data_IF_670013976936
#
_entry.id   IF_670013976936
#
_cell.length_a   1.000
_cell.length_b   1.000
_cell.length_c   1.000
_cell.angle_alpha   90.00
_cell.angle_beta   90.00
_cell.angle_gamma   90.00
#
_symmetry.space_group_name_H-M   'P 1'
#
loop_
_entity.id
_entity.type
_entity.pdbx_description
1 polymer ?
#
# COMPACT_ATOMS: atom_id res chain seq x y z
N UNK A 1 21.37 -4.84 -11.65
CA UNK A 1 20.99 -4.16 -10.21
C UNK A 1 20.50 -2.87 -10.55
N UNK A 2 18.75 -2.82 -10.41
CA UNK A 2 18.00 -1.70 -10.33
C UNK A 2 18.59 -1.14 -9.28
N UNK A 3 19.22 0.17 -9.90
CA UNK A 3 19.71 1.21 -9.08
C UNK A 3 18.25 2.11 -9.31
N UNK A 4 17.91 2.43 -7.92
CA UNK A 4 16.90 3.35 -7.67
C UNK A 4 17.32 4.63 -7.04
N UNK A 5 17.83 5.17 -8.62
CA UNK A 5 18.50 6.80 -7.97
C UNK A 5 17.61 7.76 -7.59
N UNK A 6 17.79 8.28 -6.53
CA UNK A 6 16.54 9.31 -5.57
C UNK A 6 17.18 10.87 -6.62
N UNK A 7 16.71 11.01 -7.54
CA UNK A 7 16.23 12.50 -8.20
C UNK A 7 15.44 13.04 -7.57
N UNK A 8 15.50 14.56 -7.20
CA UNK A 8 14.31 14.99 -6.27
C UNK A 8 12.87 14.92 -6.59
N UNK A 9 12.10 15.70 -6.75
CA UNK A 9 10.27 15.38 -5.78
C UNK A 9 9.89 15.00 -7.33
N UNK A 10 10.43 15.61 -8.74
CA UNK A 10 9.41 14.76 -10.20
C UNK A 10 9.75 13.63 -10.24
N UNK A 11 10.73 12.95 -9.87
CA UNK A 11 11.20 11.20 -9.72
C UNK A 11 9.99 10.60 -9.11
N UNK A 12 10.17 11.10 -8.06
CA UNK A 12 9.16 10.56 -6.82
C UNK A 12 7.86 9.30 -7.50
N UNK A 13 7.54 9.90 -8.94
CA UNK A 13 6.17 9.74 -9.44
C UNK A 13 6.68 8.22 -10.40
N UNK A 14 8.07 8.39 -10.48
CA UNK A 14 8.43 7.09 -11.55
C UNK A 14 9.09 5.98 -10.98
N UNK A 15 9.68 5.49 -9.96
CA UNK A 15 10.39 4.53 -8.95
C UNK A 15 8.98 3.47 -9.25
N UNK A 16 9.28 3.09 -10.10
CA UNK A 16 8.09 1.36 -9.78
C UNK A 16 8.96 0.40 -9.43
N UNK A 17 9.55 0.75 -8.98
CA UNK A 17 10.60 -0.33 -8.14
C UNK A 17 9.84 -1.05 -7.27
N UNK A 18 8.86 -0.35 -6.21
CA UNK A 18 7.69 -0.68 -5.49
C UNK A 18 7.21 -2.12 -6.14
N UNK A 19 6.72 -2.23 -7.45
CA UNK A 19 5.54 -2.88 -7.76
C UNK A 19 6.39 -4.34 -8.39
N UNK A 20 7.61 -4.20 -7.86
CA UNK A 20 8.52 -5.50 -8.67
C UNK A 20 9.15 -5.70 -7.79
N UNK A 21 8.73 -6.36 -6.30
CA UNK A 21 9.23 -6.60 -5.36
C UNK A 21 8.43 -8.62 -5.09
N UNK A 22 7.09 -8.47 -5.49
CA UNK A 22 6.92 -9.78 -5.98
C UNK A 22 7.61 -10.08 -7.43
N UNK A 23 8.46 -9.96 -7.82
CA UNK A 23 9.13 -10.54 -9.09
C UNK A 23 10.09 -11.49 -8.42
N UNK A 24 10.15 -12.89 -9.63
CA UNK A 24 11.36 -13.75 -9.19
C UNK A 24 12.54 -13.83 -10.17
N UNK A 25 13.39 -14.33 -9.22
CA UNK A 25 14.70 -14.45 -9.55
C UNK A 25 14.43 -14.60 -11.29
N UNK A 26 14.34 -15.74 -11.57
CA UNK A 26 13.94 -16.17 -13.08
C UNK A 26 13.48 -14.82 -13.60
N UNK A 27 12.90 -14.22 -13.27
CA UNK A 27 11.78 -14.03 -13.98
C UNK A 27 12.48 -11.98 -14.35
N UNK A 28 13.46 -11.73 -12.60
CA UNK A 28 14.49 -10.64 -12.93
C UNK A 28 15.81 -10.65 -14.32
N UNK A 29 15.70 -11.75 -14.27
CA UNK A 29 17.12 -12.35 -15.20
C UNK A 29 16.58 -12.24 -16.83
N UNK A 30 15.07 -12.27 -17.06
CA UNK A 30 14.51 -11.93 -18.32
C UNK A 30 14.05 -10.19 -18.81
N UNK A 31 13.85 -9.81 -17.35
CA UNK A 31 13.60 -8.43 -17.55
C UNK A 31 14.43 -7.24 -17.78
N UNK A 32 14.21 -6.14 -18.96
CA UNK A 32 15.03 -5.30 -19.08
C UNK A 32 14.16 -3.67 -18.97
N UNK A 33 15.11 -2.97 -18.44
CA UNK A 33 14.40 -1.57 -18.44
C UNK A 33 15.50 -0.81 -19.33
N UNK A 34 15.27 -0.28 -20.37
CA UNK A 34 15.95 0.24 -21.45
C UNK A 34 15.97 1.59 -21.11
N UNK A 35 14.49 2.09 -20.78
CA UNK A 35 14.79 3.72 -20.07
C UNK A 35 15.02 3.74 -19.05
N UNK A 36 15.59 3.32 -17.90
CA UNK A 36 15.68 3.54 -16.47
C UNK A 36 17.02 4.60 -16.49
N UNK A 37 17.64 4.76 -16.99
CA UNK A 37 18.99 5.81 -17.34
C UNK A 37 18.48 7.33 -17.34
N UNK A 38 17.22 7.28 -18.29
CA UNK A 38 17.06 8.66 -19.25
C UNK A 38 15.64 9.42 -17.94
N UNK A 39 15.69 10.58 -18.08
CA UNK A 39 14.45 11.50 -17.49
C UNK A 39 13.23 11.03 -18.77
N UNK A 40 12.29 11.64 -17.56
CA UNK A 40 11.26 11.32 -18.50
C UNK A 40 11.20 12.46 -19.37
N UNK A 41 11.53 13.47 -18.98
CA UNK A 41 11.40 14.71 -20.47
C UNK A 41 12.45 14.37 -21.65
N UNK A 42 13.70 13.94 -20.76
CA UNK A 42 14.24 13.20 -22.78
C UNK A 42 13.38 11.74 -23.35
N UNK A 43 12.94 11.31 -22.85
CA UNK A 43 12.16 9.79 -23.61
C UNK A 43 11.20 11.08 -24.35
N UNK A 44 10.15 11.96 -23.95
CA UNK A 44 9.31 12.38 -24.56
C UNK A 44 10.01 12.92 -26.01
N UNK A 45 10.87 13.44 -25.29
CA UNK A 45 11.41 14.27 -26.31
C UNK A 45 11.60 13.03 -27.65
N UNK A 46 12.59 12.27 -27.04
CA UNK A 46 13.16 11.37 -28.29
C UNK A 46 12.11 10.30 -28.70
N UNK A 47 10.55 10.28 -28.29
CA UNK A 47 9.57 9.78 -28.80
C UNK A 47 8.74 10.94 -29.53
N UNK A 48 8.82 12.24 -29.72
CA UNK A 48 8.23 12.83 -30.50
C UNK A 48 9.42 13.07 -31.77
N UNK A 49 10.78 13.02 -31.87
CA UNK A 49 11.70 12.98 -32.91
C UNK A 49 11.58 11.85 -33.71
N UNK A 50 11.12 10.58 -32.91
CA UNK A 50 11.00 9.04 -33.52
C UNK A 50 9.42 9.50 -34.25
N UNK A 51 8.36 10.24 -34.27
CA UNK A 51 7.40 10.29 -34.39
C UNK A 51 5.82 9.24 -34.04
N UNK A 52 6.47 9.31 -32.66
CA UNK A 52 5.65 7.70 -31.76
C UNK A 52 4.26 8.78 -31.59
N UNK A 53 3.12 8.25 -31.90
CA UNK A 53 2.21 9.00 -31.49
C UNK A 53 1.20 9.12 -29.71
N UNK A 54 2.17 7.94 -29.08
CA UNK A 54 1.67 8.37 -28.12
C UNK A 54 3.02 9.02 -27.23
N UNK A 55 3.85 10.39 -28.02
CA UNK A 55 4.57 10.78 -27.18
C UNK A 55 4.61 11.74 -26.01
N UNK A 56 3.10 11.99 -26.54
CA UNK A 56 2.67 13.24 -25.57
C UNK A 56 1.41 12.94 -24.70
N UNK A 57 1.22 11.51 -24.94
CA UNK A 57 -0.05 10.88 -23.83
C UNK A 57 0.64 11.06 -22.60
N UNK A 58 -0.53 11.76 -21.50
CA UNK A 58 -1.11 11.77 -20.49
C UNK A 58 0.13 10.19 -19.67
N UNK A 59 0.36 10.07 -18.37
CA UNK A 59 0.63 9.47 -17.48
C UNK A 59 -1.06 9.15 -16.90
N UNK A 60 -0.72 7.20 -17.02
CA UNK A 60 -2.08 6.69 -16.60
C UNK A 60 -2.06 6.77 -15.17
N UNK A 61 -3.46 7.21 -14.87
CA UNK A 61 -3.60 7.83 -13.57
C UNK A 61 -4.33 6.45 -13.24
N UNK A 62 -5.49 5.64 -13.43
CA UNK A 62 -5.95 4.65 -13.47
C UNK A 62 -5.36 3.09 -14.00
N UNK A 63 -6.30 2.43 -13.34
CA UNK A 63 -6.71 0.61 -13.17
C UNK A 63 -6.62 0.63 -14.82
N UNK A 64 -5.77 0.50 -15.77
CA UNK A 64 -6.04 -0.06 -17.05
C UNK A 64 -7.25 -0.72 -17.04
N UNK A 65 -7.28 -1.51 -16.95
CA UNK A 65 -8.57 -2.40 -17.35
C UNK A 65 -10.51 -2.04 -16.76
N UNK A 66 -10.07 -0.96 -16.25
CA UNK A 66 -10.48 0.01 -16.01
C UNK A 66 -11.29 1.19 -16.53
N UNK A 67 -12.09 0.97 -17.69
CA UNK A 67 -12.21 1.86 -18.62
C UNK A 67 -12.76 3.25 -18.08
N UNK A 68 -13.71 2.81 -17.66
CA UNK A 68 -14.37 4.09 -17.02
C UNK A 68 -14.02 5.05 -15.47
N UNK A 69 -12.75 4.53 -15.16
CA UNK A 69 -11.81 4.59 -14.05
C UNK A 69 -12.94 4.42 -12.85
N UNK A 70 -13.88 3.76 -12.69
CA UNK A 70 -15.14 3.76 -12.39
C UNK A 70 -14.42 2.11 -11.25
N UNK A 71 -13.92 2.20 -10.72
CA UNK A 71 -12.99 0.77 -9.51
C UNK A 71 -14.48 0.60 -8.53
N UNK A 72 -15.51 1.69 -8.51
CA UNK A 72 -16.58 0.99 -7.14
C UNK A 72 -17.26 0.14 -7.91
N UNK A 73 -17.83 0.48 -9.09
CA UNK A 73 -18.79 -0.12 -10.11
C UNK A 73 -18.19 -1.34 -10.44
N UNK A 74 -17.00 -1.49 -10.70
CA UNK A 74 -16.03 -2.58 -11.54
C UNK A 74 -16.64 -3.91 -10.11
N UNK A 75 -16.04 -3.41 -8.76
CA UNK A 75 -15.79 -4.55 -8.17
C UNK A 75 -17.70 -4.22 -7.33
N UNK A 76 -18.23 -3.36 -7.55
CA UNK A 76 -19.98 -3.94 -7.59
C UNK A 76 -20.52 -5.11 -7.81
N UNK A 77 -20.29 -5.13 -9.23
CA UNK A 77 -20.58 -5.98 -10.21
C UNK A 77 -20.00 -7.50 -9.63
N UNK A 78 -18.34 -7.70 -9.44
CA UNK A 78 -17.71 -8.81 -8.89
C UNK A 78 -18.16 -9.39 -7.50
N UNK A 79 -18.58 -7.91 -6.39
CA UNK A 79 -18.71 -8.47 -5.13
C UNK A 79 -20.08 -7.98 -4.84
N UNK A 80 -21.06 -8.58 -4.95
CA UNK A 80 -22.39 -8.00 -4.07
C UNK A 80 -22.76 -7.79 -2.85
N UNK A 81 -22.31 -9.12 -2.19
CA UNK A 81 -21.88 -8.98 -0.47
C UNK A 81 -21.55 -7.88 -0.02
N UNK A 82 -20.77 -6.94 -0.51
CA UNK A 82 -19.79 -5.94 0.30
C UNK A 82 -20.19 -4.51 -0.52
N UNK A 83 -21.28 -4.44 -0.90
CA UNK A 83 -22.62 -3.51 -1.61
C UNK A 83 -23.30 -3.30 -0.25
N UNK A 84 -23.90 -4.01 0.49
CA UNK A 84 -24.87 -4.21 1.40
C UNK A 84 -24.71 -3.06 2.22
N UNK A 85 -25.68 -2.46 2.50
CA UNK A 85 -25.56 -1.48 4.01
C UNK A 85 -25.70 -1.99 5.63
N UNK A 86 -24.95 -1.23 5.95
CA UNK A 86 -24.54 -1.31 7.60
C UNK A 86 -24.04 -0.67 8.17
N UNK A 87 -23.42 -1.05 9.16
CA UNK A 87 -23.10 0.12 10.35
C UNK A 87 -21.81 0.95 10.74
N UNK A 88 -22.25 1.55 10.92
CA UNK A 88 -21.20 2.27 11.72
C UNK A 88 -20.79 2.68 13.04
N UNK A 89 -19.59 1.88 13.75
CA UNK A 89 -19.56 1.88 14.44
C UNK A 89 -18.23 2.59 15.56
N UNK A 90 -18.13 3.16 16.54
CA UNK A 90 -17.34 3.75 17.61
C UNK A 90 -16.27 2.35 17.75
N UNK A 91 -15.23 2.73 18.62
CA UNK A 91 -14.46 1.84 19.11
C UNK A 91 -14.96 1.11 20.53
N UNK A 92 -16.04 1.68 21.40
CA UNK A 92 -16.62 1.37 21.97
C UNK A 92 -18.36 0.29 21.78
N UNK A 93 -18.10 0.00 20.14
CA UNK A 93 -19.08 -1.09 19.85
C UNK A 93 -20.83 0.39 19.82
N UNK A 94 -20.76 1.54 20.05
CA UNK A 94 -21.85 2.38 19.50
C UNK A 94 -21.90 2.46 18.42
N UNK A 95 -23.29 2.83 17.84
CA UNK A 95 -23.57 2.69 16.20
C UNK A 95 -23.40 4.47 16.01
N UNK A 96 -22.86 4.75 15.21
CA UNK A 96 -22.86 6.05 14.83
C UNK A 96 -23.12 6.75 13.82
N UNK A 97 -22.99 5.71 12.87
CA UNK A 97 -23.39 6.11 11.08
C UNK A 97 -24.06 4.80 10.60
N UNK A 98 -24.68 4.90 9.20
CA UNK A 98 -24.74 3.58 8.49
C UNK A 98 -23.77 3.90 7.14
N UNK A 99 -23.54 2.53 6.58
CA UNK A 99 -22.69 3.09 5.54
C UNK A 99 -23.86 2.21 4.17
N UNK A 100 -23.50 2.60 3.05
CA UNK A 100 -23.93 1.80 1.82
C UNK A 100 -22.96 0.93 0.94
N UNK A 101 -22.20 -0.30 1.95
CA UNK A 101 -21.44 -0.99 1.37
C UNK A 101 -19.98 -0.77 1.83
N UNK A 102 -19.21 -1.62 2.34
CA UNK A 102 -18.00 -1.37 2.95
C UNK A 102 -17.27 -1.25 2.18
N UNK A 103 -17.13 -1.63 0.77
CA UNK A 103 -16.62 -1.61 -0.31
C UNK A 103 -16.15 0.10 -0.54
N UNK A 104 -16.87 0.65 0.10
CA UNK A 104 -16.84 2.07 -0.21
C UNK A 104 -15.58 2.68 0.73
N UNK A 105 -15.33 1.63 1.72
CA UNK A 105 -14.22 2.71 2.63
C UNK A 105 -13.04 1.81 2.50
N UNK A 106 -12.14 2.68 3.35
CA UNK A 106 -10.60 2.10 3.28
C UNK A 106 -9.94 2.76 4.09
N UNK A 107 -9.18 1.70 4.91
CA UNK A 107 -8.37 2.33 6.31
C UNK A 107 -7.53 3.39 6.16
N UNK A 108 -7.48 3.98 7.63
CA UNK A 108 -6.97 5.55 7.37
C UNK A 108 -7.95 6.64 6.67
N UNK A 109 -9.14 6.31 6.02
CA UNK A 109 -9.96 7.27 5.50
C UNK A 109 -10.11 7.97 6.57
N UNK A 110 -10.61 9.31 6.26
CA UNK A 110 -10.94 10.55 7.00
C UNK A 110 -12.15 11.02 6.31
N UNK A 111 -12.23 11.47 5.24
CA UNK A 111 -13.38 11.93 4.36
C UNK A 111 -14.47 10.95 3.74
N UNK A 112 -15.49 11.76 3.64
CA UNK A 112 -16.82 10.80 3.14
C UNK A 112 -17.06 9.73 4.10
N UNK A 113 -17.11 9.57 5.49
CA UNK A 113 -17.04 8.52 5.93
C UNK A 113 -19.11 8.36 6.53
N UNK A 114 -19.39 9.63 6.35
CA UNK A 114 -21.04 10.03 6.57
C UNK A 114 -21.19 10.00 8.32
N UNK A 115 -20.15 9.42 8.80
CA UNK A 115 -20.30 10.47 10.41
C UNK A 115 -19.70 11.90 10.58
N UNK A 116 -20.46 12.67 10.59
CA UNK A 116 -20.01 14.07 10.78
C UNK A 116 -20.72 14.95 11.75
N UNK A 117 -19.81 15.03 12.91
CA UNK A 117 -20.52 16.14 13.71
C UNK A 117 -21.84 16.12 14.64
N UNK A 118 -21.79 15.14 15.33
CA UNK A 118 -23.06 15.05 16.42
C UNK A 118 -23.58 16.35 16.87
N UNK A 119 -24.54 17.21 16.47
CA UNK A 119 -25.24 18.32 16.92
C UNK A 119 -25.16 18.44 18.43
N UNK A 120 -24.23 19.48 18.61
CA UNK A 120 -24.41 20.23 19.97
C UNK A 120 -22.65 19.58 20.62
N UNK A 121 -21.94 19.08 20.19
CA UNK A 121 -20.62 19.18 20.56
C UNK A 121 -19.86 19.83 20.03
N UNK A 122 -18.75 20.70 20.96
CA UNK A 122 -17.91 21.25 20.48
C UNK A 122 -16.59 20.97 19.67
N UNK A 123 -15.99 19.62 20.82
CA UNK A 123 -15.15 19.37 20.58
C UNK A 123 -15.63 17.81 19.36
N UNK A 124 -15.31 17.90 18.44
CA UNK A 124 -15.06 16.79 17.59
C UNK A 124 -13.74 16.66 17.17
N UNK A 125 -12.50 15.44 17.30
CA UNK A 125 -11.86 15.17 17.09
C UNK A 125 -11.89 14.65 15.64
N UNK A 126 -11.35 14.88 14.61
CA UNK A 126 -11.27 14.01 13.26
C UNK A 126 -11.48 12.10 13.92
N UNK A 127 -12.90 11.33 12.89
CA UNK A 127 -12.83 10.58 12.82
C UNK A 127 -11.91 9.73 11.90
N UNK A 128 -11.40 8.48 11.82
CA UNK A 128 -10.66 8.05 10.65
C UNK A 128 -11.47 6.28 10.63
N UNK A 129 -11.82 5.68 9.43
CA UNK A 129 -11.80 4.20 9.65
C UNK A 129 -10.75 3.66 9.73
N UNK A 130 -11.15 2.87 10.85
CA UNK A 130 -9.84 1.74 12.05
C UNK A 130 -9.47 0.66 11.08
N UNK A 131 -10.79 -0.19 11.08
CA UNK A 131 -11.42 -1.64 10.55
C UNK A 131 -12.60 -1.44 9.57
N UNK A 132 -12.38 -2.67 8.64
CA UNK A 132 -13.55 -2.71 8.12
C UNK A 132 -13.92 -4.53 8.47
N UNK A 133 -15.23 -4.61 9.49
CA UNK A 133 -15.30 -6.11 9.55
C UNK A 133 -16.04 -6.71 8.68
N UNK A 134 -15.75 -7.15 7.20
CA UNK A 134 -16.37 -7.96 6.43
C UNK A 134 -17.70 -8.88 6.92
N UNK A 135 -17.58 -9.68 8.25
CA UNK A 135 -18.00 -10.72 8.96
C UNK A 135 -19.71 -10.54 9.66
N UNK A 136 -19.24 -8.75 10.11
CA UNK A 136 -20.29 -8.33 10.58
C UNK A 136 -21.19 -7.10 9.37
N UNK A 137 -20.41 -6.81 8.52
CA UNK A 137 -20.74 -5.85 7.68
C UNK A 137 -20.68 -4.50 8.51
N UNK A 138 -19.55 -4.25 9.26
CA UNK A 138 -19.67 -2.91 9.76
C UNK A 138 -17.99 -2.31 9.58
N UNK A 139 -18.24 -0.98 9.81
CA UNK A 139 -16.93 -0.14 9.70
C UNK A 139 -17.00 0.49 11.00
N UNK A 140 -15.48 -0.19 11.67
CA UNK A 140 -14.99 0.80 13.02
C UNK A 140 -14.31 1.88 12.55
N UNK A 141 -15.03 3.02 13.18
CA UNK A 141 -13.95 4.35 13.19
C UNK A 141 -13.55 4.87 14.69
N UNK A 142 -12.79 5.57 14.55
CA UNK A 142 -11.94 6.37 15.80
C UNK A 142 -10.93 7.23 15.69
N UNK A 143 -10.92 7.94 16.51
CA UNK A 143 -9.67 8.84 16.44
C UNK A 143 -8.18 8.09 15.89
N UNK A 144 -7.16 9.38 15.15
CA UNK A 144 -6.52 9.25 14.37
C UNK A 144 -5.29 8.34 15.37
N UNK A 145 -5.18 8.30 16.56
CA UNK A 145 -3.80 7.50 17.31
C UNK A 145 -4.25 6.02 17.41
N UNK A 146 -5.64 5.72 17.10
CA UNK A 146 -5.80 4.25 16.93
C UNK A 146 -5.33 3.51 15.98
N UNK A 147 -5.10 4.01 14.65
CA UNK A 147 -4.25 4.06 13.39
C UNK A 147 -2.78 3.55 13.75
N UNK A 148 -1.98 4.06 14.29
CA UNK A 148 -0.80 3.90 15.22
C UNK A 148 -0.60 2.04 15.08
N UNK A 149 0.26 1.72 14.40
CA UNK A 149 1.15 0.35 14.17
C UNK A 149 2.48 0.55 14.24
N UNK A 150 3.11 -0.32 15.19
CA UNK A 150 4.59 -0.54 15.82
C UNK A 150 4.97 -1.80 14.94
N UNK A 151 4.02 -2.55 14.28
CA UNK A 151 4.38 -3.85 13.82
C UNK A 151 3.64 -3.87 12.75
N UNK A 152 3.89 -4.61 11.76
CA UNK A 152 3.46 -5.22 10.40
C UNK A 152 3.51 -6.55 10.35
N UNK A 153 2.66 -7.14 9.97
CA UNK A 153 2.82 -9.14 9.77
C UNK A 153 2.79 -8.89 8.39
N UNK A 154 3.64 -9.69 7.90
CA UNK A 154 3.78 -9.97 6.39
C UNK A 154 3.61 -11.44 5.91
N UNK A 155 3.37 -11.43 4.93
CA UNK A 155 3.19 -12.98 4.53
C UNK A 155 3.66 -13.24 2.84
N UNK A 156 3.90 -14.08 2.21
CA UNK A 156 4.17 -14.04 0.88
C UNK A 156 5.34 -13.50 1.04
N UNK A 157 6.46 -13.61 1.17
CA UNK A 157 7.62 -13.28 0.98
C UNK A 157 8.34 -13.36 0.18
N UNK A 158 9.49 -12.66 -0.59
CA UNK A 158 10.31 -12.71 -1.44
C UNK A 158 10.91 -11.76 -1.60
N UNK A 159 12.23 -12.47 -1.98
CA UNK A 159 13.87 -12.19 -1.46
C UNK A 159 14.40 -11.98 -2.98
N UNK A 160 15.51 -10.85 -3.23
CA UNK A 160 16.41 -11.14 -4.37
C UNK A 160 17.78 -11.48 -4.10
N UNK A 161 17.60 -11.75 -2.77
CA UNK A 161 19.04 -12.62 -2.76
C UNK A 161 19.45 -13.90 -2.14
N UNK A 162 19.51 -14.88 -2.92
CA UNK A 162 18.78 -16.35 -2.26
C UNK A 162 19.46 -16.79 -1.04
N UNK A 163 20.34 -16.10 -0.47
CA UNK A 163 20.66 -16.40 1.14
C UNK A 163 20.20 -14.85 2.21
N UNK A 164 18.85 -15.29 2.46
CA UNK A 164 18.63 -14.75 3.58
C UNK A 164 19.30 -15.74 4.87
N UNK A 165 20.72 -15.25 5.32
CA UNK A 165 20.98 -16.41 6.27
C UNK A 165 20.52 -15.53 7.63
N UNK A 166 20.43 -14.93 7.98
CA UNK A 166 19.62 -14.17 8.82
C UNK A 166 18.25 -14.28 9.32
N UNK A 167 17.67 -14.26 10.42
CA UNK A 167 16.21 -14.80 10.56
C UNK A 167 15.87 -12.86 11.30
N UNK A 168 16.94 -12.19 11.22
CA UNK A 168 16.92 -10.94 11.87
C UNK A 168 17.63 -10.03 11.23
N UNK A 169 16.90 -8.87 9.98
CA UNK A 169 17.91 -7.61 9.81
C UNK A 169 17.21 -6.37 9.94
N UNK A 170 18.30 -5.78 9.77
CA UNK A 170 17.77 -3.57 9.48
C UNK A 170 17.36 -3.60 8.45
N UNK A 171 16.46 -2.62 7.98
CA UNK A 171 15.93 -2.68 6.68
C UNK A 171 15.38 -1.24 6.45
N UNK A 172 15.59 -0.63 5.29
CA UNK A 172 14.43 0.77 5.07
C UNK A 172 13.00 -0.22 4.28
N UNK A 173 11.97 0.72 5.08
CA UNK A 173 10.87 -0.13 4.29
C UNK A 173 9.95 0.99 3.67
N UNK A 174 8.86 0.37 2.90
CA UNK A 174 7.73 1.30 2.29
C UNK A 174 6.74 -0.11 2.22
N UNK A 175 5.70 0.89 2.86
CA UNK A 175 4.21 0.16 3.26
C UNK A 175 3.42 0.71 1.57
N UNK A 176 3.67 2.13 0.58
CA UNK A 176 3.10 2.38 -0.40
C UNK A 176 4.17 2.92 -1.25
N UNK A 177 3.76 2.77 -2.75
CA UNK A 177 4.88 3.40 -3.36
C UNK A 177 5.60 4.98 -3.45
N UNK A 178 4.79 5.91 -2.97
CA UNK A 178 5.04 7.21 -2.85
C UNK A 178 5.47 7.94 -1.26
N UNK A 179 5.48 6.75 -0.47
CA UNK A 179 5.72 6.76 0.76
C UNK A 179 7.82 7.25 0.97
N UNK A 180 7.90 7.72 2.26
CA UNK A 180 9.33 7.95 2.37
C UNK A 180 9.61 6.84 2.53
N UNK A 181 11.24 6.45 2.25
CA UNK A 181 11.41 5.07 3.14
C UNK A 181 11.54 5.46 4.82
N UNK A 182 11.24 4.19 5.58
CA UNK A 182 11.33 4.23 7.33
C UNK A 182 11.78 3.13 7.98
N UNK A 183 13.00 3.45 8.56
CA UNK A 183 13.63 2.53 9.15
C UNK A 183 12.68 1.44 10.19
N UNK A 184 12.71 -0.07 10.11
CA UNK A 184 12.49 -0.87 10.61
C UNK A 184 13.28 -2.19 11.20
N UNK A 185 13.00 -2.82 11.66
CA UNK A 185 14.04 -4.35 11.79
C UNK A 185 12.65 -5.31 11.39
N UNK A 186 13.21 -6.47 10.62
CA UNK A 186 12.41 -7.58 10.22
C UNK A 186 12.83 -8.72 10.89
N UNK A 187 12.34 -9.59 11.14
CA UNK A 187 12.12 -10.68 12.10
C UNK A 187 11.28 -11.86 11.04
N UNK A 188 12.09 -12.77 10.58
CA UNK A 188 11.40 -13.94 10.11
C UNK A 188 10.63 -15.30 10.85
N UNK A 189 9.70 -15.94 10.23
CA UNK A 189 9.08 -16.66 11.21
C UNK A 189 9.91 -17.98 11.15
N UNK A 190 10.47 -18.62 12.20
CA UNK A 190 11.49 -19.58 12.39
C UNK A 190 10.89 -21.00 11.38
N UNK A 191 9.78 -20.56 11.76
CA UNK A 191 8.51 -21.93 11.12
C UNK A 191 8.25 -22.25 9.83
N UNK A 192 8.15 -20.74 9.29
CA UNK A 192 7.29 -20.65 8.04
C UNK A 192 8.29 -19.22 7.51
N UNK A 193 9.23 -19.40 6.62
CA UNK A 193 10.65 -18.18 6.23
C UNK A 193 9.70 -17.60 5.46
N UNK A 194 8.45 -18.02 4.52
CA UNK A 194 7.55 -17.26 4.06
C UNK A 194 6.81 -15.94 4.64
N UNK A 195 6.85 -15.99 5.87
CA UNK A 195 6.60 -14.99 7.18
C UNK A 195 7.19 -14.22 7.66
N UNK A 196 6.99 -12.87 8.31
CA UNK A 196 7.44 -12.28 8.99
C UNK A 196 6.98 -10.95 9.65
N UNK A 197 7.75 -10.71 10.71
CA UNK A 197 7.22 -9.12 11.39
C UNK A 197 8.09 -8.23 11.55
N UNK A 198 7.79 -7.02 10.77
CA UNK A 198 8.20 -5.97 10.68
C UNK A 198 8.16 -5.08 11.83
N UNK A 199 8.57 -4.61 12.77
CA UNK A 199 8.80 -3.69 14.13
C UNK A 199 9.89 -2.40 13.58
N UNK A 200 8.77 -1.53 13.66
CA UNK A 200 8.69 0.19 13.20
C UNK A 200 9.64 0.87 14.96
N UNK A 201 10.28 1.55 14.06
CA UNK A 201 10.66 2.81 15.11
C UNK A 201 9.98 3.83 15.75
N UNK A 202 9.63 4.29 14.52
CA UNK A 202 8.18 4.88 14.57
C UNK A 202 6.95 4.44 14.23
N UNK A 203 6.05 4.83 14.68
CA UNK A 203 4.77 4.59 14.25
C UNK A 203 4.30 4.68 13.06
N UNK A 204 3.81 3.78 12.11
CA UNK A 204 2.79 4.13 10.95
C UNK A 204 1.40 4.01 11.34
N UNK A 205 0.74 4.95 10.26
CA UNK A 205 -0.71 5.14 10.00
C UNK A 205 -1.35 4.50 8.94
N UNK A 206 -2.39 3.75 9.08
CA UNK A 206 -3.11 3.46 7.53
C UNK A 206 -2.54 2.38 6.87
N UNK A 207 -1.97 0.90 7.95
CA UNK A 207 -1.23 -0.16 7.66
C UNK A 207 -2.57 -0.97 7.30
N UNK A 208 -2.42 -1.23 5.90
CA UNK A 208 -3.71 -1.61 5.36
C UNK A 208 -3.32 -3.47 4.89
N UNK A 209 -4.05 -4.53 5.28
CA UNK A 209 -3.86 -5.76 4.50
C UNK A 209 -4.31 -5.76 3.27
N UNK A 210 -3.30 -6.69 2.63
CA UNK A 210 -3.69 -7.07 0.95
C UNK A 210 -2.25 -5.64 0.33
N UNK A 211 -1.94 -4.51 1.49
CA UNK A 211 -0.89 -3.63 0.43
C UNK A 211 0.45 -4.97 1.03
N UNK A 212 1.49 -3.61 -0.20
CA UNK A 212 3.17 -4.67 -0.08
C UNK A 212 3.46 -3.92 0.99
N UNK A 213 4.50 -4.21 1.34
CA UNK A 213 5.59 -3.70 2.56
C UNK A 213 6.87 -4.46 1.64
N UNK A 214 7.81 -3.69 1.32
CA UNK A 214 8.83 -3.50 0.56
C UNK A 214 10.22 -3.49 1.10
N UNK A 215 11.20 -3.88 1.16
CA UNK A 215 12.50 -3.91 1.86
C UNK A 215 13.85 -3.25 0.92
N UNK A 216 14.24 -2.50 1.80
CA UNK A 216 15.25 -1.73 0.52
C UNK A 216 16.58 -1.58 2.18
N UNK A 217 17.92 -1.64 1.57
CA UNK A 217 19.45 -1.93 2.55
C UNK A 217 19.09 -0.30 2.26
N UNK A 218 20.59 0.44 3.82
CA UNK A 218 20.57 1.68 3.45
C UNK A 218 21.18 2.45 2.20
N UNK A 219 21.41 1.57 1.15
CA UNK A 219 21.85 2.33 -0.12
C UNK A 219 20.66 2.42 -0.75
N UNK A 220 19.36 2.42 -0.41
CA UNK A 220 18.09 2.09 -1.64
C UNK A 220 17.81 0.73 -2.27
N UNK A 221 18.64 0.16 -2.65
CA UNK A 221 18.58 -0.96 -3.20
C UNK A 221 17.26 -2.08 -2.60
N UNK A 222 16.25 -2.46 -3.32
CA UNK A 222 15.16 -3.17 -2.62
C UNK A 222 15.61 -4.76 -2.78
N UNK A 223 15.26 -5.43 -1.22
CA UNK A 223 15.70 -6.08 -1.20
C UNK A 223 15.00 -7.79 -1.37
N UNK A 224 13.18 -7.08 -1.35
CA UNK A 224 12.37 -8.24 -1.44
C UNK A 224 11.25 -7.21 -0.49
N UNK A 225 10.33 -8.22 0.00
CA UNK A 225 8.86 -7.78 0.21
C UNK A 225 7.93 -8.72 0.61
N UNK A 226 6.95 -8.51 1.06
CA UNK A 226 5.76 -9.37 1.03
C UNK A 226 4.66 -8.77 0.86
N UNK A 227 3.34 -9.34 1.75
CA UNK A 227 2.14 -8.80 1.40
C UNK A 227 1.51 -8.67 3.15
N UNK A 228 1.05 -7.21 3.66
CA UNK A 228 0.44 -7.52 4.73
C UNK A 228 -0.33 -8.06 4.85
N UNK A 229 -0.50 -7.88 6.23
CA UNK A 229 -1.65 -9.43 6.78
C UNK A 229 -2.43 -8.84 8.32
N UNK A 230 -3.44 -9.34 8.63
CA UNK A 230 -3.75 -8.90 9.61
C UNK A 230 -3.93 -10.20 10.40
N UNK A 231 -3.11 -11.33 10.16
CA UNK A 231 -3.13 -12.31 10.67
C UNK A 231 -1.78 -12.66 11.77
N UNK A 232 -1.44 -12.57 12.93
CA UNK A 232 -0.79 -12.95 14.02
C UNK A 232 -0.47 -14.71 13.37
N UNK A 233 1.23 -14.57 12.64
CA UNK A 233 1.25 -15.68 13.01
C UNK A 233 1.49 -17.06 13.97
N UNK A 234 0.53 -18.04 14.08
CA UNK A 234 0.94 -18.92 14.34
C UNK A 234 1.58 -20.02 14.44
#
# INVERSE_FOLDING_TARGET
SVKSRGLGDVYKRQDQSYFLFATTQDQLKTLRFPLGNFTKSYIRELALNLGLSNAEKPDSQDICFIPDGNYRKFVKEKDTKSNIAGNIVNINGDIVGTHNGIINYTIGQRKGIGVGGIKGVKDQHPMYVLKIDKSKNEIIVGPKSNLKKYSIYVKDLNFFTKNVSNLEFDALIKIRSGQRLISAKVELDKKNLNHGIVLLDEPEFGVAPGQACVFYNNFKKMLGGGWITTRELK
#
